data_IF_068467601107
#
_entry.id   IF_068467601107
#
_cell.length_a   1.000
_cell.length_b   1.000
_cell.length_c   1.000
_cell.angle_alpha   90.00
_cell.angle_beta   90.00
_cell.angle_gamma   90.00
#
_symmetry.space_group_name_H-M   'P 1'
#
loop_
_entity.id
_entity.type
_entity.pdbx_description
1 polymer ?
#
# COMPACT_ATOMS: atom_id res chain seq x y z
N UNK A 1 -63.50 -33.77 -13.35
CA UNK A 1 -62.38 -32.66 -12.70
C UNK A 1 -60.71 -32.87 -13.50
N UNK A 2 -60.72 -31.44 -14.27
CA UNK A 2 -59.24 -32.08 -15.46
C UNK A 2 -58.47 -31.04 -14.53
N UNK A 3 -57.31 -31.69 -14.41
CA UNK A 3 -55.83 -31.18 -13.41
C UNK A 3 -55.30 -30.72 -14.90
N UNK A 4 -55.28 -29.62 -15.38
CA UNK A 4 -54.63 -28.49 -15.88
C UNK A 4 -53.14 -28.45 -15.55
N UNK A 5 -51.99 -29.22 -16.23
CA UNK A 5 -50.82 -28.78 -16.43
C UNK A 5 -50.65 -27.81 -17.19
N UNK A 6 -49.98 -26.55 -16.60
CA UNK A 6 -49.08 -25.50 -17.11
C UNK A 6 -47.76 -26.51 -17.31
N UNK A 7 -47.23 -26.49 -18.45
CA UNK A 7 -45.74 -26.53 -19.15
C UNK A 7 -45.47 -24.72 -19.64
N UNK A 8 -44.81 -24.72 -18.23
CA UNK A 8 -44.02 -23.38 -18.75
C UNK A 8 -42.64 -23.88 -20.12
N UNK A 9 -42.63 -23.28 -21.24
CA UNK A 9 -42.03 -23.59 -22.16
C UNK A 9 -40.08 -23.48 -22.28
N UNK A 10 -39.76 -24.08 -22.26
CA UNK A 10 -38.18 -24.51 -21.78
C UNK A 10 -37.48 -22.79 -22.41
N UNK A 11 -38.11 -22.16 -23.15
CA UNK A 11 -37.34 -20.71 -23.28
C UNK A 11 -37.63 -19.63 -22.04
N UNK A 12 -38.56 -20.05 -21.66
CA UNK A 12 -38.73 -18.69 -20.67
C UNK A 12 -37.54 -19.45 -19.48
N UNK A 13 -37.00 -20.58 -19.29
CA UNK A 13 -36.33 -21.01 -18.49
C UNK A 13 -34.74 -20.23 -18.70
N UNK A 14 -34.54 -20.84 -19.69
CA UNK A 14 -33.36 -20.08 -20.58
C UNK A 14 -32.95 -18.85 -20.02
N UNK A 15 -33.88 -17.90 -20.50
CA UNK A 15 -34.20 -16.16 -20.32
C UNK A 15 -33.76 -16.03 -18.81
N UNK A 16 -34.49 -16.47 -17.91
CA UNK A 16 -34.46 -16.54 -16.82
C UNK A 16 -33.10 -16.67 -16.38
N UNK A 17 -32.27 -17.97 -16.70
CA UNK A 17 -30.82 -18.75 -16.84
C UNK A 17 -30.07 -17.08 -16.96
N UNK A 18 -30.17 -16.81 -18.08
CA UNK A 18 -29.23 -15.22 -19.03
C UNK A 18 -29.53 -14.68 -18.05
N UNK A 19 -30.72 -13.70 -17.78
CA UNK A 19 -31.06 -12.49 -16.65
C UNK A 19 -29.86 -12.58 -15.57
N UNK A 20 -30.21 -13.89 -14.77
CA UNK A 20 -29.37 -14.26 -13.32
C UNK A 20 -27.78 -14.09 -14.06
N UNK A 21 -27.77 -14.22 -15.06
CA UNK A 21 -26.16 -14.21 -14.79
C UNK A 21 -25.30 -13.17 -15.22
N UNK A 22 -25.96 -11.73 -15.56
CA UNK A 22 -25.68 -11.19 -16.30
C UNK A 22 -26.09 -9.92 -15.10
N UNK A 23 -26.87 -10.56 -13.80
CA UNK A 23 -26.91 -9.73 -12.52
C UNK A 23 -26.11 -9.84 -11.68
N UNK A 24 -25.18 -11.08 -12.02
CA UNK A 24 -24.48 -11.66 -10.72
C UNK A 24 -22.85 -10.70 -11.21
N UNK A 25 -22.69 -10.54 -12.47
CA UNK A 25 -21.48 -10.02 -13.31
C UNK A 25 -21.33 -8.34 -12.61
N UNK A 26 -22.41 -7.79 -12.58
CA UNK A 26 -22.37 -6.30 -11.91
C UNK A 26 -21.79 -5.96 -10.32
N UNK A 27 -21.78 -7.15 -9.24
CA UNK A 27 -21.77 -7.11 -8.05
C UNK A 27 -20.74 -7.40 -7.85
N UNK A 28 -19.19 -7.49 -8.71
CA UNK A 28 -18.09 -7.25 -8.45
C UNK A 28 -17.49 -6.18 -8.43
N UNK A 29 -18.03 -4.93 -9.05
CA UNK A 29 -17.56 -3.30 -8.88
C UNK A 29 -17.41 -3.06 -7.83
N UNK A 30 -18.38 -3.02 -6.96
CA UNK A 30 -18.84 -1.97 -5.80
C UNK A 30 -17.66 -2.16 -4.45
N UNK A 31 -17.06 -3.57 -4.36
CA UNK A 31 -15.74 -3.69 -3.55
C UNK A 31 -15.41 -3.00 -2.69
N UNK A 32 -15.51 -1.82 -1.65
CA UNK A 32 -15.52 -0.88 -0.94
C UNK A 32 -13.95 -1.34 -0.41
N UNK A 33 -13.15 -0.47 -1.38
CA UNK A 33 -11.52 -0.42 -1.18
C UNK A 33 -11.48 0.45 0.60
N UNK A 34 -10.82 -0.53 1.25
CA UNK A 34 -10.45 0.10 2.59
C UNK A 34 -9.48 1.12 2.55
N UNK A 35 -9.57 2.38 1.82
CA UNK A 35 -8.32 2.67 1.99
C UNK A 35 -8.40 3.62 3.92
N UNK A 36 -7.91 2.44 4.52
CA UNK A 36 -6.90 2.80 5.32
C UNK A 36 -6.43 4.34 5.05
N UNK A 37 -6.73 5.50 5.40
CA UNK A 37 -6.33 6.44 5.83
C UNK A 37 -5.23 6.65 6.76
N UNK A 38 -4.19 5.86 6.54
CA UNK A 38 -2.92 5.78 7.41
C UNK A 38 -2.22 7.13 6.90
N UNK A 39 -2.57 8.10 8.11
CA UNK A 39 -2.32 9.76 8.19
C UNK A 39 -0.81 10.15 7.69
N UNK A 40 -0.52 10.41 6.31
CA UNK A 40 0.95 10.35 5.94
C UNK A 40 1.91 11.25 6.95
N UNK A 41 2.55 10.76 7.98
CA UNK A 41 2.99 11.42 8.70
C UNK A 41 4.29 12.08 8.27
N UNK A 42 3.93 13.45 8.47
CA UNK A 42 4.97 14.44 7.92
C UNK A 42 6.18 14.44 8.84
N UNK A 43 7.34 15.18 8.46
CA UNK A 43 8.76 15.37 9.54
C UNK A 43 9.33 16.36 8.92
N UNK A 44 10.05 17.69 9.57
CA UNK A 44 10.74 18.46 9.34
C UNK A 44 12.72 17.90 9.44
N UNK A 45 12.56 18.35 8.26
CA UNK A 45 14.48 17.95 8.00
C UNK A 45 15.20 19.42 8.51
N UNK A 46 14.85 20.73 7.69
CA UNK A 46 14.72 21.62 8.36
C UNK A 46 13.38 22.82 8.92
N UNK A 47 13.94 24.05 9.24
CA UNK A 47 12.71 24.93 9.42
C UNK A 47 11.77 24.85 8.09
N UNK A 48 12.45 25.13 6.77
CA UNK A 48 11.82 25.37 5.63
C UNK A 48 11.32 24.02 5.12
N UNK A 49 12.34 22.92 5.03
CA UNK A 49 12.15 21.76 4.60
C UNK A 49 11.51 20.97 5.28
N UNK A 50 9.95 19.79 4.64
CA UNK A 50 9.86 19.08 5.28
C UNK A 50 9.43 17.52 4.03
N UNK A 51 9.60 16.48 5.19
CA UNK A 51 9.58 15.17 4.01
C UNK A 51 7.97 14.48 4.41
N UNK A 52 7.35 13.69 3.60
CA UNK A 52 6.88 12.42 3.91
C UNK A 52 6.96 10.93 4.17
N UNK A 53 6.72 10.31 4.99
CA UNK A 53 6.48 8.87 5.44
C UNK A 53 5.98 8.35 4.38
N UNK A 54 6.66 7.84 2.90
CA UNK A 54 5.87 7.24 2.17
C UNK A 54 6.69 5.86 1.84
N UNK A 55 7.95 5.28 2.31
CA UNK A 55 8.62 4.38 2.27
C UNK A 55 7.95 3.35 3.00
N UNK A 56 7.46 2.13 3.15
CA UNK A 56 6.78 1.03 3.89
C UNK A 56 8.51 0.35 4.44
N UNK A 57 8.17 0.37 5.64
CA UNK A 57 8.76 -0.40 7.01
C UNK A 57 9.73 -1.91 6.63
N UNK A 58 8.57 -2.65 5.95
CA UNK A 58 8.85 -3.54 5.77
C UNK A 58 9.16 -4.50 4.48
N UNK A 59 9.91 -3.27 3.45
CA UNK A 59 10.42 -3.64 1.98
C UNK A 59 11.61 -3.01 2.27
N UNK A 60 12.21 -4.08 1.86
CA UNK A 60 14.16 -3.64 1.96
C UNK A 60 14.26 -3.05 0.71
N UNK A 61 13.89 -2.60 -0.36
CA UNK A 61 14.00 -2.05 -1.53
C UNK A 61 13.74 -0.53 -0.89
N UNK A 62 12.96 0.18 -0.30
CA UNK A 62 12.33 1.08 0.61
C UNK A 62 13.56 1.68 1.20
N UNK A 63 13.79 0.79 1.72
CA UNK A 63 15.35 1.45 2.55
C UNK A 63 16.29 1.92 1.81
N UNK A 64 16.36 1.46 0.65
CA UNK A 64 17.66 1.57 -0.03
C UNK A 64 17.79 3.07 -0.86
N UNK A 65 16.32 3.36 -1.62
CA UNK A 65 15.78 3.91 -2.01
C UNK A 65 15.58 5.13 -1.46
N UNK A 66 15.43 5.15 0.28
CA UNK A 66 15.34 6.08 0.83
C UNK A 66 16.36 6.87 1.44
N UNK A 67 17.08 6.02 1.27
CA UNK A 67 18.68 5.56 1.84
C UNK A 67 19.37 6.79 1.20
N UNK A 68 19.24 6.49 -0.45
CA UNK A 68 19.90 6.92 -1.55
C UNK A 68 19.43 8.20 -1.71
N UNK A 69 18.04 8.75 -1.67
CA UNK A 69 17.45 10.08 -1.52
C UNK A 69 18.40 10.70 -0.51
N UNK A 70 18.26 10.15 0.47
CA UNK A 70 18.96 10.84 1.82
C UNK A 70 20.84 11.41 1.20
N UNK A 71 21.02 10.32 0.67
CA UNK A 71 22.66 10.56 0.08
C UNK A 71 22.97 11.30 -0.68
N UNK A 72 21.62 11.65 -1.43
CA UNK A 72 21.60 12.60 -2.76
C UNK A 72 21.21 14.11 -2.60
N UNK A 73 20.30 14.41 -1.75
CA UNK A 73 19.35 15.39 -1.49
C UNK A 73 19.49 15.94 -0.40
N UNK A 74 20.19 15.18 0.83
CA UNK A 74 20.38 15.07 2.42
C UNK A 74 21.74 15.14 2.60
N UNK A 75 22.25 14.86 2.23
CA UNK A 75 24.02 14.51 2.61
C UNK A 75 24.10 14.57 4.00
N UNK A 76 24.47 16.11 4.43
CA UNK A 76 24.73 16.26 5.77
C UNK A 76 23.36 16.03 7.06
N UNK A 77 22.27 15.97 6.76
CA UNK A 77 21.45 15.66 7.13
C UNK A 77 20.96 13.87 7.86
N UNK A 78 22.77 13.42 7.27
CA UNK A 78 22.04 11.77 7.86
C UNK A 78 21.73 11.15 8.86
N UNK A 79 22.01 11.62 9.91
CA UNK A 79 21.57 10.54 11.23
C UNK A 79 20.38 11.48 11.83
N UNK A 80 20.25 12.53 11.40
CA UNK A 80 18.33 12.78 11.99
C UNK A 80 17.73 12.63 10.87
N UNK A 81 17.86 12.07 9.34
CA UNK A 81 17.60 11.49 8.41
C UNK A 81 16.73 9.80 8.90
N UNK A 82 18.07 8.99 9.21
CA UNK A 82 18.06 7.48 9.54
C UNK A 82 17.74 7.49 10.57
N UNK A 83 17.56 8.52 11.83
CA UNK A 83 16.80 8.21 13.42
C UNK A 83 15.02 8.01 13.19
N UNK A 84 14.80 9.21 12.29
CA UNK A 84 13.77 9.10 11.67
C UNK A 84 13.25 8.18 11.28
N UNK A 85 13.59 8.09 9.62
CA UNK A 85 13.38 6.61 9.23
C UNK A 85 13.18 5.36 10.43
N UNK A 86 14.54 4.70 11.11
CA UNK A 86 14.24 3.69 12.34
C UNK A 86 12.52 4.64 13.21
N UNK A 87 12.50 5.54 13.72
CA UNK A 87 11.47 5.53 14.66
C UNK A 87 10.27 5.71 14.13
N UNK A 88 10.09 6.06 12.72
CA UNK A 88 8.91 5.84 12.06
C UNK A 88 8.43 4.40 12.13
N UNK A 89 9.35 3.81 12.04
CA UNK A 89 8.84 2.33 11.27
C UNK A 89 8.98 1.48 13.02
N UNK A 90 9.84 1.56 14.04
CA UNK A 90 9.37 1.40 15.07
C UNK A 90 7.93 1.60 15.78
N UNK A 91 7.90 2.79 15.43
CA UNK A 91 6.41 3.00 16.01
C UNK A 91 4.94 2.40 15.05
N UNK A 92 5.57 2.38 13.56
CA UNK A 92 4.35 1.94 12.85
C UNK A 92 4.40 0.37 12.95
N UNK A 93 5.22 -0.37 13.14
CA UNK A 93 5.18 -1.69 12.98
C UNK A 93 5.29 -2.51 15.01
N UNK A 94 5.69 -1.64 15.90
CA UNK A 94 5.79 -1.89 16.88
C UNK A 94 7.09 -2.91 16.89
N UNK A 95 7.64 -2.73 16.80
CA UNK A 95 9.51 -3.69 16.44
C UNK A 95 10.48 -3.09 16.09
N UNK A 96 11.19 -3.50 16.72
CA UNK A 96 12.95 -2.79 16.67
C UNK A 96 13.09 -3.26 14.82
N UNK A 97 13.98 -2.55 15.05
CA UNK A 97 14.34 -2.37 13.03
C UNK A 97 15.45 -3.65 13.05
N UNK A 98 15.14 -4.67 12.23
CA UNK A 98 16.37 -5.68 12.12
C UNK A 98 17.30 -4.93 11.05
N UNK A 99 18.55 -5.31 11.70
CA UNK A 99 20.06 -4.35 10.71
C UNK A 99 20.10 -4.93 9.14
N UNK A 100 19.26 -5.71 8.67
CA UNK A 100 19.18 -6.07 7.18
C UNK A 100 18.64 -4.44 6.74
N UNK A 101 17.49 -3.68 7.41
CA UNK A 101 17.31 -3.09 7.07
C UNK A 101 18.09 -1.65 7.29
N UNK A 102 18.79 -1.55 8.50
CA UNK A 102 19.79 0.02 8.27
C UNK A 102 20.66 -0.82 7.38
N UNK A 103 21.54 -1.96 7.07
CA UNK A 103 22.19 -1.91 6.31
C UNK A 103 22.03 -1.18 5.11
N UNK A 104 20.83 -1.91 4.51
CA UNK A 104 20.22 -1.38 3.27
C UNK A 104 20.23 -0.03 3.29
N UNK A 105 19.36 0.78 4.30
CA UNK A 105 19.23 2.52 4.06
C UNK A 105 20.74 3.04 3.90
N UNK A 106 21.97 2.43 4.77
CA UNK A 106 23.38 2.71 4.91
C UNK A 106 24.17 2.60 3.49
N UNK A 107 24.00 1.29 2.49
CA UNK A 107 24.30 1.05 1.13
C UNK A 107 23.84 1.95 0.32
N UNK A 108 22.34 2.12 0.42
CA UNK A 108 21.61 3.63 -0.29
C UNK A 108 22.27 4.95 -0.31
N UNK A 109 22.09 5.06 0.99
CA UNK A 109 22.49 6.43 1.55
C UNK A 109 24.06 6.50 0.99
N UNK A 110 25.12 5.51 1.06
CA UNK A 110 26.57 5.88 0.38
C UNK A 110 26.48 6.06 -1.24
N UNK A 111 25.80 5.12 -2.05
CA UNK A 111 25.44 5.04 -2.97
C UNK A 111 24.93 6.57 -3.81
N UNK A 112 24.00 7.25 -2.93
CA UNK A 112 24.00 8.21 -3.75
C UNK A 112 24.56 9.70 -3.19
N UNK A 113 24.88 9.48 -2.36
CA UNK A 113 26.21 10.78 -1.75
C UNK A 113 27.46 10.89 -2.28
N UNK A 114 27.14 10.41 -3.55
CA UNK A 114 28.73 10.13 -4.41
C UNK A 114 28.70 11.30 -5.80
#
# INVERSE_FOLDING_TARGET
MRIVQHRLPLKNIFLFFMIMLVGVTLIACSAPHKQTNKERKVFHITNNQLRFNIAECNDIDDWYLDGYRTGKSYSQYKEKMFSQRRNYCEESTGKKINKKFQKSWENGYKKGRI
#
